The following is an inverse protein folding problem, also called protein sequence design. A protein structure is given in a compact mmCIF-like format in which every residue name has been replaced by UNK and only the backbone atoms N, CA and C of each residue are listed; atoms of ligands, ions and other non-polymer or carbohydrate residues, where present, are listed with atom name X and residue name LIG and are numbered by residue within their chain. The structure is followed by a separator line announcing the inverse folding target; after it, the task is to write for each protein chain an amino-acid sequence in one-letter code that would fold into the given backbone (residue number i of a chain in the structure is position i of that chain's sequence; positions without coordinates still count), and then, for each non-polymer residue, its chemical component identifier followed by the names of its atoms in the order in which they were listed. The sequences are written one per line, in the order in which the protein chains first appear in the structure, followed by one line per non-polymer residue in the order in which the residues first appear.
data_IF_339429643499
#
_entry.id   IF_339429643499
#
_cell.length_a   1.000
_cell.length_b   1.000
_cell.length_c   1.000
_cell.angle_alpha   90.00
_cell.angle_beta   90.00
_cell.angle_gamma   90.00
#
_symmetry.space_group_name_H-M   'P 1'
#
loop_
_entity.id
_entity.type
_entity.pdbx_description
1 polymer ?
#
# COMPACT_ATOMS: atom_id res chain seq x y z
N UNK A 1 16.34 12.44 5.23
CA UNK A 1 17.43 12.79 5.82
C UNK A 1 18.91 12.01 5.04
N UNK A 2 19.95 12.76 5.09
CA UNK A 2 21.15 11.89 4.53
C UNK A 2 22.08 11.65 5.50
N UNK A 3 22.48 10.84 6.27
CA UNK A 3 23.52 10.37 7.03
C UNK A 3 25.00 10.63 6.46
N UNK A 4 26.00 11.07 7.48
CA UNK A 4 27.43 11.10 6.96
C UNK A 4 28.34 9.36 7.39
N UNK A 5 28.89 8.55 6.65
CA UNK A 5 29.73 7.63 7.29
C UNK A 5 31.04 7.56 6.59
N UNK A 6 31.71 7.99 7.51
CA UNK A 6 33.23 7.76 7.15
C UNK A 6 33.91 6.61 7.20
N UNK A 7 34.24 6.15 5.28
CA UNK A 7 34.98 4.43 5.77
C UNK A 7 35.82 4.53 6.13
N UNK A 8 36.19 3.19 6.58
CA UNK A 8 37.03 2.22 7.48
C UNK A 8 37.70 1.33 6.80
N UNK A 9 38.82 0.82 7.25
CA UNK A 9 39.69 -0.31 6.49
C UNK A 9 38.77 -1.68 6.23
N UNK A 10 38.81 -1.91 5.47
CA UNK A 10 38.14 -3.35 5.53
C UNK A 10 36.55 -2.73 4.84
N UNK A 11 35.89 -2.07 4.82
CA UNK A 11 34.49 -1.71 4.33
C UNK A 11 34.75 -1.82 2.55
N UNK A 12 33.49 -2.37 2.31
CA UNK A 12 32.74 -2.43 0.62
C UNK A 12 31.48 -1.80 0.73
N UNK A 13 30.80 -0.84 -0.03
CA UNK A 13 29.56 -0.88 -0.39
C UNK A 13 28.44 -2.15 0.13
N UNK A 14 29.19 -2.80 0.04
CA UNK A 14 28.12 -3.87 0.30
C UNK A 14 27.73 -3.87 1.84
N UNK A 15 29.18 -4.14 2.63
CA UNK A 15 28.94 -4.48 3.89
C UNK A 15 27.97 -2.97 4.81
N UNK A 16 28.44 -1.56 4.16
CA UNK A 16 27.86 -0.66 4.68
C UNK A 16 26.39 -0.54 4.30
N UNK A 17 26.10 -1.17 2.71
CA UNK A 17 24.99 -0.90 2.87
C UNK A 17 24.02 -1.65 3.26
N UNK A 18 24.82 -3.27 3.76
CA UNK A 18 24.27 -4.44 4.56
C UNK A 18 23.98 -4.23 6.09
N UNK A 19 24.91 -2.86 6.75
CA UNK A 19 24.83 -2.38 8.19
C UNK A 19 23.84 -1.23 8.26
N UNK A 20 23.50 -0.54 7.23
CA UNK A 20 22.44 0.96 7.01
C UNK A 20 21.54 0.36 6.85
N UNK A 21 20.88 -0.49 5.89
CA UNK A 21 19.84 -1.13 5.11
C UNK A 21 19.84 -2.57 5.19
N UNK A 22 19.95 -2.80 6.30
CA UNK A 22 19.93 -4.31 6.31
C UNK A 22 19.98 -5.31 5.02
N UNK A 23 19.99 -5.32 3.57
CA UNK A 23 20.80 -5.67 2.46
C UNK A 23 21.70 -5.00 1.96
N UNK A 24 22.64 -5.70 1.18
CA UNK A 24 23.78 -5.35 1.12
C UNK A 24 23.52 -5.08 -0.48
N UNK A 25 22.42 -5.81 -1.20
CA UNK A 25 22.55 -5.80 -2.80
C UNK A 25 22.25 -4.38 -2.80
N UNK A 26 21.33 -3.10 -2.10
CA UNK A 26 20.90 -2.07 -1.84
C UNK A 26 22.52 -0.62 -2.09
N UNK A 27 23.85 -1.43 -2.08
CA UNK A 27 25.25 -1.42 -2.35
C UNK A 27 24.96 0.50 -3.62
N UNK A 28 24.15 0.08 -4.82
CA UNK A 28 24.03 0.91 -5.95
C UNK A 28 23.20 2.30 -5.39
N UNK A 29 22.76 2.22 -4.60
CA UNK A 29 22.23 3.01 -3.85
C UNK A 29 22.83 3.94 -3.21
N UNK A 30 23.51 3.32 -2.33
CA UNK A 30 24.98 4.40 -1.94
C UNK A 30 25.75 5.08 -2.78
N UNK A 31 26.16 4.28 -3.96
CA UNK A 31 27.26 4.25 -5.04
C UNK A 31 26.46 5.39 -5.81
N UNK A 32 25.60 5.56 -5.87
CA UNK A 32 24.92 6.43 -6.97
C UNK A 32 24.27 7.73 -6.15
N UNK A 33 24.02 7.95 -4.60
CA UNK A 33 24.19 9.04 -4.03
C UNK A 33 25.36 9.55 -3.46
N UNK A 34 26.60 9.03 -3.89
CA UNK A 34 27.78 9.61 -4.08
C UNK A 34 28.54 9.89 -5.03
N UNK A 35 28.20 9.51 -5.94
CA UNK A 35 28.74 9.35 -7.63
C UNK A 35 29.86 8.58 -8.01
N UNK A 36 30.00 7.43 -7.07
CA UNK A 36 30.93 6.32 -7.23
C UNK A 36 30.54 5.51 -8.57
N UNK A 37 31.08 5.46 -9.38
CA UNK A 37 31.28 4.97 -11.03
C UNK A 37 31.79 3.37 -10.61
N UNK A 38 33.12 3.18 -9.85
CA UNK A 38 33.55 1.95 -9.47
C UNK A 38 33.08 1.60 -7.99
N UNK A 39 32.32 0.95 -8.13
CA UNK A 39 32.12 0.08 -6.39
C UNK A 39 32.91 -0.60 -5.40
N UNK A 40 34.12 -0.90 -6.39
CA UNK A 40 35.48 -1.32 -5.97
C UNK A 40 36.53 -0.34 -5.54
N UNK A 41 36.36 0.89 -5.70
CA UNK A 41 37.17 1.79 -5.48
C UNK A 41 36.79 2.22 -4.39
N UNK A 42 36.36 2.04 -3.03
CA UNK A 42 36.32 2.86 -2.03
C UNK A 42 37.88 2.86 -1.12
N UNK A 43 38.35 4.39 -0.57
CA UNK A 43 38.98 4.60 -0.23
C UNK A 43 38.86 4.55 1.73
N UNK A 44 40.05 5.01 2.12
CA UNK A 44 39.61 4.59 3.93
C UNK A 44 39.65 6.04 3.94
N UNK A 45 38.51 6.60 5.08
CA UNK A 45 38.59 7.88 5.25
C UNK A 45 37.28 9.13 4.39
N UNK A 46 37.22 8.19 3.49
CA UNK A 46 36.12 8.84 2.27
C UNK A 46 34.75 8.90 2.98
N UNK A 47 33.97 10.36 2.86
CA UNK A 47 32.60 10.73 3.52
C UNK A 47 31.64 10.24 2.82
N UNK A 48 30.68 9.07 3.17
CA UNK A 48 29.66 8.88 2.19
C UNK A 48 28.43 9.61 2.56
N UNK A 49 27.61 9.72 1.91
CA UNK A 49 26.40 10.10 1.95
C UNK A 49 25.27 9.18 2.29
N UNK A 50 24.73 8.27 2.80
CA UNK A 50 24.04 7.64 3.25
C UNK A 50 22.54 7.76 3.28
N UNK A 51 21.63 7.75 1.77
CA UNK A 51 20.39 8.08 2.22
C UNK A 51 19.90 7.03 2.99
N UNK A 52 18.48 7.80 4.20
CA UNK A 52 17.46 7.26 4.33
C UNK A 52 16.47 7.00 3.58
N UNK A 53 17.03 5.41 3.56
CA UNK A 53 15.86 4.76 2.72
C UNK A 53 14.59 5.03 3.41
N UNK A 54 13.28 5.26 3.18
CA UNK A 54 12.22 5.26 3.72
C UNK A 54 12.26 3.66 4.27
N UNK A 55 12.21 3.85 5.48
CA UNK A 55 12.04 2.93 6.12
C UNK A 55 11.05 1.90 6.16
N UNK A 56 10.56 0.73 5.23
CA UNK A 56 9.28 0.19 5.20
C UNK A 56 9.16 -0.42 7.21
N UNK A 57 9.52 0.24 7.74
CA UNK A 57 9.25 -0.26 9.34
C UNK A 57 7.66 0.42 9.67
N UNK A 58 7.26 0.94 9.07
CA UNK A 58 5.93 1.73 9.12
C UNK A 58 5.12 0.74 8.07
N UNK A 59 5.40 -0.57 8.00
CA UNK A 59 4.54 -1.44 6.91
C UNK A 59 2.68 -1.03 7.43
N UNK A 60 1.83 -0.92 6.30
CA UNK A 60 0.13 -0.23 6.55
C UNK A 60 -0.50 -1.91 6.23
N UNK A 61 -1.01 -2.20 7.19
CA UNK A 61 -2.09 -3.24 6.51
C UNK A 61 -3.29 -3.13 7.05
N UNK A 62 -4.40 -3.02 6.48
CA UNK A 62 -5.61 -2.53 6.95
C UNK A 62 -6.44 -3.56 5.88
N UNK A 63 -7.89 -4.41 6.71
CA UNK A 63 -8.78 -4.70 5.44
C UNK A 63 -9.81 -5.59 6.84
N UNK A 64 -10.89 -5.90 6.34
CA UNK A 64 -12.30 -6.40 6.12
C UNK A 64 -12.95 -6.62 5.56
N UNK A 65 -14.49 -7.10 6.58
CA UNK A 65 -15.47 -7.77 5.54
C UNK A 65 -16.51 -6.83 5.21
N UNK A 66 -16.95 -6.77 4.03
CA UNK A 66 -18.15 -5.73 4.16
C UNK A 66 -19.54 -6.24 5.10
N UNK A 67 -19.72 -5.54 5.77
CA UNK A 67 -21.11 -5.89 6.74
C UNK A 67 -22.42 -5.42 6.19
N UNK A 68 -22.43 -4.56 5.67
CA UNK A 68 -23.35 -3.53 5.60
C UNK A 68 -24.03 -4.56 3.92
N UNK A 69 -25.39 -5.25 4.02
CA UNK A 69 -25.94 -5.86 2.50
C UNK A 69 -26.71 -4.72 1.99
N UNK A 70 -26.70 -3.31 2.24
CA UNK A 70 -27.71 -2.50 1.79
C UNK A 70 -26.74 -1.98 0.35
N UNK A 71 -24.91 -1.70 0.63
CA UNK A 71 -24.63 -0.49 0.13
C UNK A 71 -22.92 -1.13 0.03
N UNK A 72 -22.66 -2.18 0.65
CA UNK A 72 -21.23 -2.85 0.55
C UNK A 72 -20.33 -2.03 1.29
N UNK A 73 -20.66 -0.93 2.19
CA UNK A 73 -19.76 -0.13 2.57
C UNK A 73 -19.15 -0.74 3.87
N UNK A 74 -17.51 -0.50 4.14
CA UNK A 74 -16.54 -0.86 5.08
C UNK A 74 -15.78 0.43 5.21
N UNK A 75 -16.12 0.57 6.56
CA UNK A 75 -14.73 1.48 7.25
C UNK A 75 -13.42 0.88 7.45
N UNK A 76 -12.18 0.73 7.50
CA UNK A 76 -11.10 0.46 7.57
C UNK A 76 -11.13 0.48 9.24
N UNK A 77 -10.65 -0.70 9.93
CA UNK A 77 -10.11 -0.30 11.37
C UNK A 77 -9.32 0.73 11.85
N UNK A 78 -8.19 0.60 10.81
CA UNK A 78 -6.73 1.13 10.96
C UNK A 78 -7.05 2.50 10.29
N UNK A 79 -7.05 3.86 11.25
CA UNK A 79 -6.73 5.26 10.62
C UNK A 79 -4.89 5.61 10.26
N UNK A 80 -5.05 6.28 9.45
CA UNK A 80 -3.99 7.10 8.88
C UNK A 80 -3.11 8.21 9.64
N UNK A 81 -2.37 8.14 11.08
CA UNK A 81 -2.47 8.86 11.58
C UNK A 81 -1.93 10.30 11.82
N UNK A 82 -2.24 11.24 12.55
CA UNK A 82 -1.86 12.70 12.09
C UNK A 82 -0.16 12.98 11.60
N UNK A 83 -0.18 13.95 10.80
CA UNK A 83 1.33 13.73 10.60
C UNK A 83 2.40 12.63 9.68
N UNK A 84 1.28 11.84 8.98
CA UNK A 84 1.97 10.51 8.42
C UNK A 84 1.15 10.69 7.01
N UNK A 85 1.83 10.14 6.06
CA UNK A 85 0.71 9.93 5.02
C UNK A 85 0.78 8.24 4.91
N UNK A 86 0.08 7.82 4.32
CA UNK A 86 0.16 6.70 3.94
C UNK A 86 0.15 6.43 2.26
N UNK A 87 1.20 5.74 2.05
CA UNK A 87 1.13 5.40 0.16
C UNK A 87 0.72 4.10 0.31
N UNK A 88 -0.31 4.02 -0.39
CA UNK A 88 -0.79 2.49 -1.00
C UNK A 88 -0.13 1.85 -1.47
N UNK A 89 0.29 0.76 -1.86
CA UNK A 89 0.67 0.33 -3.33
C UNK A 89 -0.37 -0.97 -3.88
N UNK A 90 -1.18 -1.34 -2.86
CA UNK A 90 -1.93 -2.57 -3.05
C UNK A 90 -3.18 -2.50 -2.69
N UNK A 91 -4.27 -2.28 -3.40
CA UNK A 91 -5.67 -3.12 -2.94
C UNK A 91 -6.06 -3.94 -3.61
N UNK A 92 -6.66 -4.57 -2.36
CA UNK A 92 -7.57 -6.42 -3.32
C UNK A 92 -8.75 -6.11 -2.80
N UNK A 93 -9.51 -6.66 -3.00
CA UNK A 93 -10.90 -6.95 -3.38
C UNK A 93 -11.73 -8.27 -3.92
N UNK A 94 -12.83 -8.87 -2.69
CA UNK A 94 -13.74 -9.58 -3.13
C UNK A 94 -15.06 -9.55 -2.79
N UNK A 95 -15.76 -10.10 -3.65
CA UNK A 95 -17.25 -10.03 -3.26
C UNK A 95 -18.29 -10.82 -4.00
N UNK A 96 -19.05 -11.75 -2.77
CA UNK A 96 -20.20 -12.62 -3.56
C UNK A 96 -21.52 -11.98 -3.81
N UNK A 97 -21.92 -11.60 -4.71
CA UNK A 97 -23.60 -11.14 -5.06
C UNK A 97 -24.38 -12.28 -5.85
N UNK A 98 -26.00 -12.49 -5.71
CA UNK A 98 -26.45 -13.24 -6.79
C UNK A 98 -26.81 -12.09 -7.91
N UNK A 99 -26.59 -10.52 -7.54
CA UNK A 99 -26.59 -9.33 -8.36
C UNK A 99 -25.49 -9.05 -8.77
N UNK A 100 -26.02 -8.17 -9.73
CA UNK A 100 -24.34 -7.68 -10.55
C UNK A 100 -23.63 -6.84 -9.22
N UNK A 101 -22.11 -6.67 -9.63
CA UNK A 101 -21.68 -5.36 -8.70
C UNK A 101 -21.52 -4.30 -9.94
N UNK A 102 -21.53 -3.30 -9.51
CA UNK A 102 -21.48 -1.88 -10.72
C UNK A 102 -19.71 -1.42 -10.65
N UNK A 103 -19.33 -1.43 -9.15
CA UNK A 103 -18.02 -0.84 -9.17
C UNK A 103 -17.78 -1.18 -7.86
N UNK A 104 -15.99 -0.79 -7.40
CA UNK A 104 -15.84 -0.39 -6.11
C UNK A 104 -15.21 0.87 -6.07
N UNK A 105 -15.16 1.52 -4.57
CA UNK A 105 -14.59 2.78 -4.69
C UNK A 105 -13.35 2.33 -3.26
N UNK A 106 -12.38 3.16 -3.28
CA UNK A 106 -11.83 3.58 -1.98
C UNK A 106 -11.94 4.84 -1.50
N UNK A 107 -12.25 5.50 -0.65
CA UNK A 107 -12.32 6.75 -0.30
C UNK A 107 -11.33 7.09 1.28
N UNK A 108 -11.11 8.84 1.39
CA UNK A 108 -10.61 8.86 2.51
C UNK A 108 -11.53 9.55 3.15
N UNK A 109 -11.24 9.88 4.39
CA UNK A 109 -12.44 10.88 4.98
C UNK A 109 -11.24 11.58 5.94
N UNK A 110 -11.66 12.75 6.21
CA UNK A 110 -10.17 13.77 7.01
C UNK A 110 -9.42 13.98 5.60
N UNK A 111 -9.11 13.75 4.46
CA UNK A 111 -8.09 13.96 3.93
C UNK A 111 -8.94 15.04 3.05
N UNK A 112 -7.97 16.46 2.98
CA UNK A 112 -9.05 17.91 2.23
C UNK A 112 -8.95 17.44 0.90
N UNK A 113 -8.39 16.06 -0.17
CA UNK A 113 -8.83 15.96 -0.90
C UNK A 113 -9.70 15.25 -1.83
N UNK A 114 -10.03 14.59 -0.78
CA UNK A 114 -11.34 13.35 -0.72
C UNK A 114 -10.62 12.78 -1.99
N UNK A 115 -10.14 12.01 -1.82
CA UNK A 115 -9.76 10.96 -2.65
C UNK A 115 -10.40 10.24 -2.71
N UNK A 116 -11.14 9.49 -4.00
CA UNK A 116 -11.99 8.82 -4.89
C UNK A 116 -11.07 7.93 -5.85
N UNK A 117 -10.91 6.69 -5.35
CA UNK A 117 -10.17 5.98 -6.55
C UNK A 117 -11.51 4.40 -6.76
N UNK A 118 -11.84 4.68 -8.00
CA UNK A 118 -12.91 3.70 -8.08
C UNK A 118 -12.33 2.45 -9.02
N UNK A 119 -12.11 1.46 -8.80
CA UNK A 119 -11.93 0.13 -9.61
C UNK A 119 -12.76 -1.10 -9.65
N UNK A 120 -12.26 -1.42 -11.40
CA UNK A 120 -13.10 -2.15 -11.90
C UNK A 120 -13.60 -3.66 -11.43
N UNK A 121 -14.59 -4.02 -11.21
CA UNK A 121 -14.64 -5.58 -10.81
C UNK A 121 -14.70 -6.22 -12.10
N UNK A 122 -14.20 -7.50 -11.79
CA UNK A 122 -14.15 -8.76 -12.76
C UNK A 122 -14.75 -9.96 -11.93
N UNK A 123 -15.77 -10.04 -12.94
CA UNK A 123 -16.59 -11.33 -12.48
C UNK A 123 -15.43 -13.03 -12.42
N UNK A 124 -14.90 -13.31 -11.66
CA UNK A 124 -13.84 -14.52 -11.46
C UNK A 124 -14.60 -15.70 -11.94
N UNK A 125 -15.78 -15.93 -11.50
CA UNK A 125 -16.77 -17.25 -11.58
C UNK A 125 -18.09 -17.15 -10.96
N UNK A 126 -19.16 -18.24 -11.19
CA UNK A 126 -20.00 -18.39 -10.65
C UNK A 126 -20.53 -19.62 -9.64
N UNK A 127 -20.68 -19.53 -8.70
CA UNK A 127 -21.15 -20.74 -7.66
C UNK A 127 -22.66 -20.67 -7.89
N UNK A 128 -23.03 -22.30 -8.80
CA UNK A 128 -24.08 -22.55 -8.54
C UNK A 128 -24.78 -23.40 -7.71
N UNK A 129 -25.23 -23.16 -6.74
CA UNK A 129 -25.58 -24.36 -6.04
C UNK A 129 -27.36 -23.81 -5.63
N UNK A 130 -28.18 -25.35 -5.70
CA UNK A 130 -29.50 -25.86 -5.20
C UNK A 130 -30.05 -24.58 -4.62
N UNK A 131 -30.56 -23.53 -5.29
CA UNK A 131 -31.31 -22.14 -5.33
C UNK A 131 -30.74 -21.16 -5.55
N UNK A 132 -29.46 -20.40 -5.55
CA UNK A 132 -29.04 -19.45 -5.80
C UNK A 132 -27.91 -19.04 -6.82
N UNK A 133 -27.88 -18.39 -7.40
CA UNK A 133 -26.71 -17.85 -8.51
C UNK A 133 -26.06 -17.27 -8.04
N UNK A 134 -25.10 -17.35 -6.89
CA UNK A 134 -23.91 -16.35 -6.49
C UNK A 134 -22.92 -16.00 -7.41
N UNK A 135 -22.51 -15.23 -7.79
CA UNK A 135 -21.36 -14.72 -8.61
C UNK A 135 -20.26 -13.90 -7.84
N UNK A 136 -18.85 -14.31 -8.22
CA UNK A 136 -17.57 -14.08 -7.03
C UNK A 136 -17.06 -12.89 -8.29
N UNK A 137 -16.71 -11.78 -7.44
CA UNK A 137 -16.54 -10.60 -8.30
C UNK A 137 -14.66 -10.40 -7.67
N UNK A 138 -13.67 -10.26 -8.18
CA UNK A 138 -12.81 -10.08 -7.41
C UNK A 138 -11.65 -8.95 -8.13
N UNK A 139 -10.57 -8.61 -7.54
CA UNK A 139 -9.80 -7.20 -8.23
C UNK A 139 -8.16 -7.06 -7.37
N UNK A 140 -7.61 -7.30 -8.03
CA UNK A 140 -5.97 -6.78 -7.04
C UNK A 140 -5.63 -5.97 -7.63
N UNK A 141 -5.13 -4.78 -6.96
CA UNK A 141 -4.40 -3.53 -7.94
C UNK A 141 -3.14 -3.27 -7.58
N UNK A 142 -2.48 -3.15 -8.19
CA UNK A 142 -1.46 -2.59 -7.86
C UNK A 142 -1.32 -0.96 -8.29
N UNK A 143 -1.29 -0.36 -7.15
CA UNK A 143 -1.55 1.36 -7.46
C UNK A 143 -0.29 2.20 -6.66
N UNK A 144 -0.37 3.39 -6.93
CA UNK A 144 0.37 4.23 -6.17
C UNK A 144 -0.20 5.21 -5.67
N UNK A 145 -1.33 5.33 -4.63
CA UNK A 145 -1.97 6.68 -3.84
C UNK A 145 -1.56 7.08 -2.70
N UNK A 146 -2.08 7.99 -2.24
CA UNK A 146 -1.16 9.13 -1.64
C UNK A 146 -2.89 9.41 -0.21
N UNK A 147 -2.51 9.13 1.03
CA UNK A 147 -3.89 9.75 2.21
C UNK A 147 -2.64 10.17 3.00
N UNK A 148 -2.85 11.56 3.30
CA UNK A 148 -2.17 12.19 3.98
C UNK A 148 -3.27 12.04 5.72
N UNK A 149 -2.76 11.89 6.47
CA UNK A 149 -3.18 11.82 7.44
C UNK A 149 -4.01 13.31 8.62
N UNK A 150 -4.55 13.04 9.80
CA UNK A 150 -5.20 11.82 10.11
C UNK A 150 -6.22 11.99 9.26
N UNK A 151 -6.48 10.75 9.04
CA UNK A 151 -7.40 10.09 7.80
C UNK A 151 -8.40 8.98 8.24
N UNK A 152 -9.32 8.58 7.81
CA UNK A 152 -9.90 7.23 7.76
C UNK A 152 -10.39 6.63 6.19
N UNK A 153 -10.10 5.51 6.24
CA UNK A 153 -10.33 4.84 5.05
C UNK A 153 -11.77 4.11 4.93
N UNK A 154 -12.36 4.16 3.79
CA UNK A 154 -13.63 3.43 3.50
C UNK A 154 -13.11 2.57 2.01
N UNK A 155 -13.93 1.68 2.16
CA UNK A 155 -14.68 0.87 1.34
C UNK A 155 -15.52 0.81 0.67
N UNK A 156 -16.07 1.41 -0.78
CA UNK A 156 -17.71 1.23 -0.60
C UNK A 156 -17.56 0.07 -1.96
N UNK A 157 -18.46 -0.59 -1.97
CA UNK A 157 -18.84 -1.66 -3.13
C UNK A 157 -20.29 -1.64 -3.33
N UNK A 158 -20.60 -0.81 -4.80
CA UNK A 158 -21.70 -0.52 -4.90
C UNK A 158 -22.42 -2.04 -6.23
N UNK A 159 -23.55 -2.63 -5.49
CA UNK A 159 -24.14 -3.73 -6.05
C UNK A 159 -24.98 -3.16 -7.19
N UNK A 160 -25.94 -3.70 -7.89
CA UNK A 160 -26.99 -3.83 -9.07
C UNK A 160 -27.77 -4.30 -7.62
N UNK A 161 -28.89 -3.11 -7.53
CA UNK A 161 -30.29 -3.10 -6.45
C UNK A 161 -30.84 -4.60 -6.81
N UNK A 162 -31.53 -5.29 -5.95
CA UNK A 162 -31.81 -6.37 -6.94
C UNK A 162 -31.85 -7.90 -6.18
N UNK A 163 -30.41 -7.96 -5.81
CA UNK A 163 -30.23 -9.64 -5.59
C UNK A 163 -30.61 -10.15 -4.02
N UNK A 164 -31.69 -11.02 -3.76
CA UNK A 164 -31.57 -11.45 -2.87
C UNK A 164 -30.92 -12.43 -2.23
N UNK A 165 -30.18 -12.27 -1.76
CA UNK A 165 -29.16 -12.76 -0.70
C UNK A 165 -27.92 -11.99 -0.27
N UNK A 166 -27.39 -12.41 1.05
CA UNK A 166 -26.34 -11.97 1.83
C UNK A 166 -25.42 -11.44 1.41
N UNK A 167 -24.89 -10.40 0.84
CA UNK A 167 -23.54 -10.37 0.09
C UNK A 167 -22.50 -10.10 0.96
N UNK A 168 -21.77 -10.62 0.90
CA UNK A 168 -20.30 -10.86 1.45
C UNK A 168 -19.23 -10.63 0.77
N UNK A 169 -18.52 -10.27 1.25
CA UNK A 169 -17.38 -9.94 0.50
C UNK A 169 -15.95 -9.12 1.46
N UNK A 170 -15.02 -9.00 1.40
CA UNK A 170 -13.62 -8.71 2.15
C UNK A 170 -12.79 -7.99 0.96
N UNK A 171 -11.93 -7.40 1.88
CA UNK A 171 -10.81 -6.08 1.03
C UNK A 171 -9.63 -6.19 1.46
N UNK A 172 -8.09 -5.48 0.99
CA UNK A 172 -7.20 -5.10 2.36
C UNK A 172 -6.89 -4.35 1.14
N UNK A 173 -6.11 -3.31 1.84
CA UNK A 173 -5.20 -2.17 1.56
C UNK A 173 -3.66 -2.52 2.05
N UNK A 174 -2.85 -2.35 1.40
CA UNK A 174 -1.35 -2.48 2.47
C UNK A 174 -0.48 -1.41 1.08
N UNK A 175 0.35 -1.22 2.09
CA UNK A 175 1.51 0.09 1.87
C UNK A 175 2.43 -0.03 3.11
N UNK A 176 2.65 1.63 2.82
CA UNK A 176 3.76 1.77 4.16
C UNK A 176 3.17 3.52 4.60
N UNK A 177 3.79 3.78 5.99
CA UNK A 177 3.54 5.40 5.90
C UNK A 177 4.85 5.76 5.95
N UNK A 178 4.98 6.91 5.38
CA UNK A 178 5.96 8.13 5.62
C UNK A 178 5.51 9.37 6.11
N UNK A 179 6.58 10.27 6.61
CA UNK A 179 6.34 11.29 6.97
C UNK A 179 5.59 12.08 6.25
N UNK A 180 5.03 13.28 6.39
CA UNK A 180 4.42 13.72 5.67
C UNK A 180 5.77 15.22 5.23
N UNK A 181 5.58 15.52 3.96
CA UNK A 181 6.95 16.28 3.58
C UNK A 181 6.82 17.78 4.21
N UNK A 182 7.73 18.69 4.45
CA UNK A 182 7.61 19.87 5.60
C UNK A 182 6.82 20.62 4.18
N UNK A 183 5.51 21.74 4.75
CA UNK A 183 4.80 22.27 4.40
C UNK A 183 5.88 23.65 3.41
#
# INVERSE_FOLDING_TARGET
MARKYTVVAGDTLFKIAQHWYGDGSLFPLIANANGITNPNALSVGQVLSILDLPQHSDLFRTGGEMTDVSIGRCILPDQVPGGRRLVIETVTGFYFSDGGVLGAALLSSGDPRHIVHAFPWVQSGSLTNTGSDRRFYGFNHLVRLYVDGPATLQFDADGAAGGVGDPSGGYSVSGFLEALPPA
#
